data_IF_730261312228
#
_entry.id   IF_730261312228
#
_cell.length_a   1.000
_cell.length_b   1.000
_cell.length_c   1.000
_cell.angle_alpha   90.00
_cell.angle_beta   90.00
_cell.angle_gamma   90.00
#
_symmetry.space_group_name_H-M   'P 1'
#
loop_
_entity.id
_entity.type
_entity.pdbx_description
1 polymer ?
#
# COMPACT_ATOMS: atom_id res chain seq x y z
N UNK A 1 -29.14 -56.79 -35.50
CA UNK A 1 -28.01 -56.23 -34.38
C UNK A 1 -27.64 -55.03 -34.88
N UNK A 2 -27.83 -54.22 -33.87
CA UNK A 2 -27.34 -53.44 -32.55
C UNK A 2 -27.12 -51.92 -33.59
N UNK A 3 -27.13 -50.97 -32.34
CA UNK A 3 -27.74 -50.40 -31.23
C UNK A 3 -26.88 -49.15 -31.04
N UNK A 4 -28.02 -47.95 -30.73
CA UNK A 4 -27.93 -47.11 -30.24
C UNK A 4 -26.34 -45.56 -30.52
N UNK A 5 -26.16 -44.40 -30.77
CA UNK A 5 -27.13 -43.64 -29.87
C UNK A 5 -26.13 -43.42 -28.93
N UNK A 6 -25.70 -42.23 -28.68
CA UNK A 6 -25.00 -41.13 -27.87
C UNK A 6 -24.28 -40.38 -28.06
N UNK A 7 -24.69 -38.69 -27.64
CA UNK A 7 -24.54 -37.67 -27.30
C UNK A 7 -23.42 -37.12 -26.51
N UNK A 8 -22.00 -36.23 -26.68
CA UNK A 8 -21.41 -35.67 -25.23
C UNK A 8 -20.59 -34.71 -26.23
N UNK A 9 -21.40 -33.27 -25.79
CA UNK A 9 -21.57 -32.62 -24.78
C UNK A 9 -20.23 -32.41 -24.04
N UNK A 10 -19.23 -31.69 -24.76
CA UNK A 10 -17.96 -31.07 -23.48
C UNK A 10 -16.86 -30.08 -23.80
N UNK A 11 -17.86 -29.11 -23.61
CA UNK A 11 -17.33 -27.47 -23.61
C UNK A 11 -16.24 -27.41 -22.80
N UNK A 12 -14.83 -27.89 -23.30
CA UNK A 12 -13.44 -27.28 -22.12
C UNK A 12 -13.09 -25.96 -22.75
N UNK A 13 -13.39 -25.12 -21.96
CA UNK A 13 -13.28 -23.77 -22.33
C UNK A 13 -11.07 -23.58 -21.36
N UNK A 14 -10.59 -22.74 -22.15
CA UNK A 14 -8.97 -22.53 -21.30
C UNK A 14 -9.22 -22.98 -19.64
N UNK A 15 -8.84 -24.01 -19.24
CA UNK A 15 -8.97 -23.16 -17.95
C UNK A 15 -7.72 -22.55 -17.27
N UNK A 16 -8.46 -21.64 -17.08
CA UNK A 16 -8.02 -20.20 -16.58
C UNK A 16 -7.48 -20.89 -14.86
N UNK A 17 -5.66 -21.49 -15.12
CA UNK A 17 -5.21 -21.58 -14.24
C UNK A 17 -5.02 -20.45 -13.01
N UNK A 18 -6.39 -20.97 -11.85
CA UNK A 18 -6.80 -19.66 -10.79
C UNK A 18 -5.32 -19.29 -10.24
N UNK A 19 -5.38 -18.08 -10.08
CA UNK A 19 -4.60 -17.31 -9.06
C UNK A 19 -5.17 -17.41 -7.70
N UNK A 20 -6.61 -18.17 -8.22
CA UNK A 20 -7.01 -18.15 -6.09
C UNK A 20 -5.84 -18.98 -5.03
N UNK A 21 -4.94 -19.68 -5.43
CA UNK A 21 -4.38 -20.05 -4.28
C UNK A 21 -3.22 -18.97 -3.67
N UNK A 22 -2.76 -18.04 -4.39
CA UNK A 22 -1.66 -16.98 -4.37
C UNK A 22 -2.49 -16.01 -3.89
N UNK A 23 -3.77 -15.64 -4.16
CA UNK A 23 -4.18 -14.72 -3.15
C UNK A 23 -4.91 -15.67 -1.81
N UNK A 24 -5.30 -16.72 -2.12
CA UNK A 24 -5.24 -17.07 -1.02
C UNK A 24 -4.04 -16.82 0.44
N UNK A 25 -2.92 -17.62 -0.36
CA UNK A 25 -2.25 -17.60 0.35
C UNK A 25 -1.46 -15.86 0.77
N UNK A 26 -1.47 -15.02 -0.11
CA UNK A 26 -1.23 -13.66 0.71
C UNK A 26 -2.46 -12.94 1.59
N UNK A 27 -4.24 -13.49 1.63
CA UNK A 27 -4.48 -13.07 2.20
C UNK A 27 -4.18 -14.03 3.64
N UNK A 28 -3.81 -15.22 3.89
CA UNK A 28 -4.15 -15.89 5.00
C UNK A 28 -2.34 -15.45 5.55
N UNK A 29 -1.03 -14.68 5.02
CA UNK A 29 -0.41 -14.59 5.47
C UNK A 29 -0.57 -12.69 6.03
N UNK A 30 -1.38 -11.80 5.55
CA UNK A 30 -1.58 -11.09 5.82
C UNK A 30 -2.93 -11.09 7.15
N UNK A 31 -3.65 -11.77 7.02
CA UNK A 31 -4.43 -12.30 8.29
C UNK A 31 -3.36 -12.60 9.60
N UNK A 32 -2.46 -13.81 9.41
CA UNK A 32 -1.42 -14.06 10.53
C UNK A 32 -0.59 -12.99 10.75
N UNK A 33 -0.28 -11.36 9.91
CA UNK A 33 0.33 -11.06 10.52
C UNK A 33 -0.33 -9.89 11.25
N UNK A 34 -1.37 -9.42 10.67
CA UNK A 34 -2.55 -8.90 11.51
C UNK A 34 -3.00 -9.76 12.91
N UNK A 35 -3.05 -11.14 13.27
CA UNK A 35 -3.43 -11.73 14.32
C UNK A 35 -1.99 -11.72 15.14
N UNK A 36 -0.73 -11.81 14.80
CA UNK A 36 0.46 -11.64 15.65
C UNK A 36 0.62 -9.99 16.36
N UNK A 37 0.56 -9.46 14.95
CA UNK A 37 0.29 -7.71 15.70
C UNK A 37 -1.11 -7.00 16.43
N UNK A 38 -2.13 -8.12 16.77
CA UNK A 38 -3.08 -8.03 17.56
C UNK A 38 -2.62 -8.69 18.54
N UNK A 39 -1.97 -9.83 18.91
CA UNK A 39 -1.59 -10.44 20.08
C UNK A 39 -0.34 -9.67 20.79
N UNK A 40 0.51 -9.14 19.96
CA UNK A 40 2.19 -8.72 20.42
C UNK A 40 1.46 -7.19 21.06
N UNK A 41 0.35 -6.20 20.51
CA UNK A 41 0.62 -5.10 21.18
C UNK A 41 -1.27 -5.51 21.61
N UNK A 42 -1.53 -6.18 22.28
CA UNK A 42 -3.06 -5.80 22.82
C UNK A 42 -2.41 -5.60 24.19
N UNK A 43 -1.76 -6.03 24.77
CA UNK A 43 -1.33 -5.52 26.22
C UNK A 43 -0.95 -3.85 26.52
N UNK A 44 -0.35 -3.18 25.28
CA UNK A 44 0.02 -2.18 25.34
C UNK A 44 -1.38 -1.28 24.55
N UNK A 45 -1.90 -1.66 23.96
CA UNK A 45 -3.68 -1.40 23.22
C UNK A 45 -4.54 -0.99 24.68
N UNK A 46 -4.96 -2.45 25.67
CA UNK A 46 -5.63 -2.70 26.01
C UNK A 46 -5.45 -1.97 27.73
N UNK A 47 -4.14 -1.39 28.10
CA UNK A 47 -4.00 -0.89 29.24
C UNK A 47 -4.17 1.14 28.54
N UNK A 48 -3.95 1.38 27.59
CA UNK A 48 -4.43 2.64 26.72
C UNK A 48 -5.95 2.80 26.74
N UNK A 49 -6.67 1.85 26.32
CA UNK A 49 -7.93 1.71 26.21
C UNK A 49 -8.85 1.98 27.77
N UNK A 50 -7.88 1.00 29.42
CA UNK A 50 -8.46 1.42 30.44
C UNK A 50 -8.24 2.71 31.08
N UNK A 51 -7.61 3.65 30.19
CA UNK A 51 -7.58 5.08 30.33
C UNK A 51 -8.74 5.95 29.96
N UNK A 52 -9.89 5.58 29.22
CA UNK A 52 -10.77 6.60 28.55
C UNK A 52 -11.95 6.55 29.85
N UNK A 53 -11.72 5.96 30.59
CA UNK A 53 -13.00 5.62 31.63
C UNK A 53 -12.40 6.97 32.97
N UNK A 54 -10.55 7.11 32.95
CA UNK A 54 -10.07 7.82 34.04
C UNK A 54 -10.21 9.20 34.52
N UNK A 55 -10.73 9.54 35.79
CA UNK A 55 -11.25 10.64 35.92
C UNK A 55 -10.47 12.03 36.10
N UNK A 56 -10.86 13.18 35.24
CA UNK A 56 -10.31 14.36 34.94
C UNK A 56 -10.65 14.92 36.22
N UNK A 57 -9.49 15.75 36.65
CA UNK A 57 -8.62 16.78 37.53
C UNK A 57 -7.99 17.88 37.42
N UNK A 58 -8.46 18.97 38.24
CA UNK A 58 -7.07 20.18 37.80
C UNK A 58 -6.24 19.69 38.66
N UNK A 59 -5.06 19.84 37.85
CA UNK A 59 -3.74 20.09 38.87
C UNK A 59 -2.70 20.82 38.49
N UNK A 60 -1.75 21.12 38.48
CA UNK A 60 -0.70 22.22 38.20
C UNK A 60 0.98 21.15 38.12
N UNK A 61 1.68 21.74 37.11
CA UNK A 61 2.83 21.31 36.64
C UNK A 61 4.01 21.91 38.07
N UNK A 62 5.00 21.10 38.64
CA UNK A 62 5.73 21.64 39.30
C UNK A 62 6.98 21.36 38.64
N UNK A 63 7.24 20.55 38.00
CA UNK A 63 8.53 20.16 37.64
C UNK A 63 8.63 19.60 36.39
N UNK A 64 9.25 20.17 34.88
CA UNK A 64 9.26 19.79 33.70
C UNK A 64 10.63 19.44 32.92
N UNK A 65 10.82 18.66 31.93
CA UNK A 65 12.44 19.22 31.12
C UNK A 65 12.34 17.78 30.27
N UNK A 66 13.63 17.42 30.16
CA UNK A 66 14.04 16.59 29.80
C UNK A 66 15.75 15.86 29.97
N UNK A 67 15.50 14.73 30.38
CA UNK A 67 16.48 13.84 30.67
C UNK A 67 17.37 13.81 29.75
N UNK A 68 18.71 13.35 30.31
CA UNK A 68 19.57 12.63 29.00
C UNK A 68 20.31 11.80 29.72
N UNK A 69 20.30 10.31 29.31
CA UNK A 69 21.42 9.05 29.35
C UNK A 69 22.39 8.75 28.72
N UNK A 70 23.79 8.88 28.94
CA UNK A 70 24.74 8.39 27.92
C UNK A 70 25.13 7.11 28.28
N UNK A 71 24.86 5.74 27.09
CA UNK A 71 25.47 4.64 27.23
C UNK A 71 26.61 4.46 26.10
N UNK A 72 27.67 3.85 26.75
CA UNK A 72 28.15 3.13 25.27
C UNK A 72 28.48 1.54 25.70
N UNK A 73 28.62 0.97 24.62
CA UNK A 73 28.28 -0.53 24.27
C UNK A 73 29.81 -0.86 24.47
N UNK A 74 30.70 -1.68 25.60
CA UNK A 74 31.69 -2.23 25.49
C UNK A 74 33.31 -1.59 24.19
N UNK A 75 34.14 -2.06 24.07
CA UNK A 75 35.40 -1.96 23.77
C UNK A 75 35.54 -1.69 22.12
N UNK A 76 33.96 -2.31 21.45
CA UNK A 76 34.02 -2.40 19.95
C UNK A 76 32.55 -1.62 19.75
N UNK A 77 31.68 -1.45 20.89
CA UNK A 77 30.46 -0.64 20.43
C UNK A 77 30.08 0.50 20.39
N UNK A 78 29.71 1.52 19.71
CA UNK A 78 29.32 2.74 20.17
C UNK A 78 28.69 3.54 21.04
N UNK A 79 29.10 4.86 21.31
CA UNK A 79 28.37 5.54 22.49
C UNK A 79 26.98 6.40 21.73
N UNK A 80 25.64 6.01 22.57
CA UNK A 80 24.88 6.86 22.19
C UNK A 80 24.44 7.60 23.28
N UNK A 81 23.50 8.49 23.28
CA UNK A 81 22.90 9.36 24.00
C UNK A 81 21.12 9.31 23.71
N UNK A 82 20.61 9.05 24.63
CA UNK A 82 18.88 8.82 24.24
C UNK A 82 18.72 9.98 25.68
N UNK A 83 17.46 10.21 25.14
CA UNK A 83 16.88 11.78 25.94
C UNK A 83 15.33 11.21 26.21
N UNK A 84 14.64 11.47 27.63
CA UNK A 84 13.51 11.38 27.77
C UNK A 84 12.79 12.75 28.76
N UNK A 85 11.39 12.71 28.04
CA UNK A 85 10.84 13.79 28.51
C UNK A 85 10.47 13.76 30.44
N UNK A 86 10.09 13.88 30.85
CA UNK A 86 9.45 14.29 32.22
C UNK A 86 9.00 15.44 33.03
N UNK A 87 7.78 15.16 33.72
CA UNK A 87 6.70 16.16 34.13
C UNK A 87 6.64 15.51 35.85
N UNK A 88 6.41 16.32 36.75
CA UNK A 88 6.08 16.43 38.01
C UNK A 88 4.88 17.47 38.13
N UNK A 89 3.46 16.57 38.28
CA UNK A 89 2.47 17.73 39.14
C UNK A 89 2.41 17.20 39.84
N UNK A 90 1.15 18.05 40.84
CA UNK A 90 0.28 17.86 41.80
C UNK A 90 -1.77 18.28 41.57
N UNK A 91 -2.15 17.22 41.92
CA UNK A 91 -3.29 17.20 42.29
C UNK A 91 -3.98 16.95 43.09
N UNK A 92 -5.27 17.59 43.48
CA UNK A 92 -5.94 17.37 44.15
C UNK A 92 -7.47 16.38 44.09
N UNK A 93 -7.95 15.19 44.90
CA UNK A 93 -8.79 14.24 44.64
C UNK A 93 -9.30 13.89 45.67
N UNK A 94 -10.85 14.97 46.04
CA UNK A 94 -11.51 14.25 47.34
C UNK A 94 -11.10 14.95 48.79
N UNK A 95 -10.34 16.29 48.32
CA UNK A 95 -9.81 16.88 49.61
C UNK A 95 -8.26 16.14 49.95
N UNK A 96 -7.54 15.55 49.50
CA UNK A 96 -6.37 15.13 49.68
C UNK A 96 -5.38 15.41 47.91
N UNK A 97 -4.49 16.03 48.40
CA UNK A 97 -3.44 16.51 47.69
C UNK A 97 -2.13 14.97 47.42
N UNK A 98 -2.37 14.60 46.00
CA UNK A 98 -1.43 13.81 45.16
C UNK A 98 -0.26 14.05 44.46
N UNK A 99 0.61 13.56 44.32
CA UNK A 99 1.43 14.02 43.30
C UNK A 99 2.19 12.85 41.97
N UNK A 100 2.15 13.31 40.91
CA UNK A 100 1.99 12.07 39.80
C UNK A 100 3.75 12.86 38.92
N UNK A 101 4.01 11.56 38.13
CA UNK A 101 5.45 12.03 37.16
C UNK A 101 4.67 11.28 36.06
N UNK A 102 4.01 10.74 35.48
CA UNK A 102 3.31 10.07 34.37
C UNK A 102 3.12 11.19 33.77
N UNK A 103 4.12 11.31 32.32
CA UNK A 103 2.87 11.97 30.82
C UNK A 103 1.88 11.24 30.28
N UNK A 104 2.17 9.83 29.88
CA UNK A 104 1.45 8.85 29.61
C UNK A 104 2.41 7.48 30.06
N UNK A 105 1.72 6.59 29.84
CA UNK A 105 1.91 5.04 29.28
C UNK A 105 3.21 4.82 28.12
N UNK A 106 2.82 5.78 27.07
CA UNK A 106 3.63 5.54 26.17
C UNK A 106 4.87 6.08 26.54
N UNK A 107 4.80 7.58 26.94
CA UNK A 107 6.08 7.68 27.49
C UNK A 107 6.76 7.54 28.93
N UNK A 108 6.29 6.72 29.77
CA UNK A 108 6.90 6.40 30.95
C UNK A 108 8.21 5.44 30.77
N UNK A 109 8.27 5.20 29.62
CA UNK A 109 9.77 4.21 29.10
C UNK A 109 10.45 4.65 27.76
N UNK A 110 9.95 5.58 27.43
CA UNK A 110 10.47 5.62 25.85
C UNK A 110 11.36 6.78 25.78
N UNK A 111 12.92 5.84 25.26
CA UNK A 111 13.86 6.99 25.59
C UNK A 111 14.37 7.05 23.91
N UNK A 112 14.72 8.24 23.73
CA UNK A 112 14.42 9.23 22.27
C UNK A 112 16.33 9.43 21.51
N UNK A 113 16.04 9.08 20.78
CA UNK A 113 17.57 9.18 19.97
C UNK A 113 17.72 10.94 19.65
N UNK A 114 16.47 11.36 19.73
CA UNK A 114 16.70 12.92 19.06
C UNK A 114 16.16 13.43 20.42
N UNK A 115 16.77 14.65 20.41
CA UNK A 115 16.49 15.88 21.97
C UNK A 115 15.24 16.25 21.31
N UNK A 116 15.43 16.82 20.12
CA UNK A 116 14.02 17.72 20.26
C UNK A 116 12.62 17.13 19.74
N UNK A 117 12.70 15.74 19.98
CA UNK A 117 11.36 14.96 20.21
C UNK A 117 11.05 15.05 21.83
N UNK A 118 12.14 15.01 22.40
CA UNK A 118 11.57 14.75 23.30
C UNK A 118 11.24 16.41 24.04
N UNK A 119 11.84 17.37 23.71
CA UNK A 119 11.34 19.01 23.68
C UNK A 119 10.00 19.60 23.16
N UNK A 120 10.15 18.42 22.08
CA UNK A 120 8.49 19.03 21.64
C UNK A 120 7.52 18.29 22.05
N UNK A 121 7.52 17.42 23.21
CA UNK A 121 6.86 16.76 23.83
C UNK A 121 6.13 17.56 25.55
N UNK A 122 7.61 17.97 25.97
CA UNK A 122 7.20 19.01 26.99
C UNK A 122 7.19 20.47 27.04
N UNK A 123 7.12 20.78 25.88
CA UNK A 123 6.83 22.35 25.52
C UNK A 123 5.56 22.62 25.44
N UNK A 124 3.91 21.75 25.48
CA UNK A 124 3.11 21.92 26.34
C UNK A 124 3.21 21.99 27.54
N UNK A 125 4.05 21.58 28.50
CA UNK A 125 4.13 21.01 29.81
C UNK A 125 4.36 22.06 30.84
N UNK A 126 4.85 23.43 31.32
CA UNK A 126 5.41 24.44 31.49
C UNK A 126 5.80 24.33 33.35
N UNK A 127 6.25 24.31 34.17
CA UNK A 127 6.22 24.97 35.51
C UNK A 127 5.00 25.80 36.01
N UNK A 128 4.18 25.96 36.69
CA UNK A 128 3.12 26.73 36.80
C UNK A 128 2.13 26.42 36.26
N UNK A 129 1.49 25.43 35.12
CA UNK A 129 0.93 26.00 34.22
C UNK A 129 0.01 24.80 34.59
N UNK A 130 -1.54 25.39 34.80
CA UNK A 130 -3.17 24.41 34.77
C UNK A 130 -3.15 23.11 34.20
N UNK A 131 -2.98 22.22 34.28
CA UNK A 131 -3.27 21.17 33.70
C UNK A 131 -4.37 20.17 34.05
N UNK A 132 -5.23 19.38 32.97
CA UNK A 132 -5.91 18.26 33.29
C UNK A 132 -4.84 16.96 33.36
N UNK A 133 -5.26 16.39 34.79
CA UNK A 133 -4.32 14.96 35.03
C UNK A 133 -5.76 14.22 35.25
N UNK A 134 -5.12 12.80 34.35
CA UNK A 134 -6.24 12.04 34.26
C UNK A 134 -6.09 10.73 35.47
N UNK A 135 -6.77 10.44 36.74
CA UNK A 135 -6.90 9.80 37.70
C UNK A 135 -7.52 8.67 37.39
N UNK A 136 -6.58 7.58 37.95
CA UNK A 136 -8.01 6.38 38.20
C UNK A 136 -8.65 5.97 39.13
N UNK A 137 -9.74 6.03 38.81
CA UNK A 137 -10.88 6.01 39.90
C UNK A 137 -10.75 4.81 41.02
N UNK A 138 -9.94 3.71 40.46
CA UNK A 138 -9.32 2.57 41.62
C UNK A 138 -8.86 3.06 42.25
N UNK A 139 -7.72 3.46 41.86
CA UNK A 139 -6.58 4.23 42.83
C UNK A 139 -5.84 5.46 42.48
N UNK A 140 -6.32 6.28 43.04
CA UNK A 140 -6.02 7.65 43.52
C UNK A 140 -4.41 8.27 43.16
N UNK A 141 -3.82 7.23 43.51
CA UNK A 141 -2.30 7.63 43.36
C UNK A 141 -1.54 7.14 41.81
N UNK A 142 -2.61 6.46 40.88
CA UNK A 142 -2.01 6.31 39.77
C UNK A 142 -2.69 7.40 38.94
N UNK A 143 -2.13 8.46 38.24
CA UNK A 143 -1.94 9.16 37.00
C UNK A 143 -1.98 9.46 36.17
N UNK A 144 -1.97 10.29 34.49
CA UNK A 144 -1.29 10.39 33.45
C UNK A 144 -1.55 11.94 33.45
N UNK A 145 -0.95 12.74 32.79
CA UNK A 145 -1.12 13.80 31.88
C UNK A 145 -1.78 13.67 30.56
N UNK A 146 -1.38 12.86 29.90
CA UNK A 146 -2.30 12.48 28.58
C UNK A 146 -2.78 11.21 28.49
N UNK A 147 -4.42 11.24 28.01
CA UNK A 147 -4.84 9.74 28.30
C UNK A 147 -5.18 9.08 26.76
N UNK A 148 -5.28 7.92 26.24
CA UNK A 148 -5.61 7.56 24.97
C UNK A 148 -4.45 7.36 24.05
N UNK A 149 -4.52 6.76 23.19
CA UNK A 149 -3.41 6.61 21.76
C UNK A 149 -3.45 7.91 20.75
N UNK A 150 -2.24 8.12 21.59
CA UNK A 150 -1.55 9.41 20.25
C UNK A 150 -1.35 8.90 19.06
N UNK A 151 -2.33 9.21 17.62
CA UNK A 151 -1.82 9.22 16.65
C UNK A 151 -0.14 8.79 16.28
N UNK A 152 0.18 9.28 16.85
CA UNK A 152 1.95 9.88 17.04
C UNK A 152 2.75 8.31 17.32
N UNK A 153 2.13 8.03 18.43
CA UNK A 153 2.38 6.60 19.20
C UNK A 153 2.29 5.54 18.50
N UNK A 154 1.04 5.70 17.54
CA UNK A 154 1.41 4.59 16.64
C UNK A 154 2.08 4.38 15.32
N UNK A 155 3.58 5.26 15.34
CA UNK A 155 4.46 4.98 14.20
C UNK A 155 4.74 3.70 14.26
N UNK A 156 5.11 3.27 15.65
CA UNK A 156 6.48 1.69 15.45
C UNK A 156 5.45 0.49 14.83
N UNK A 157 4.14 0.36 14.97
CA UNK A 157 3.60 -1.02 14.31
C UNK A 157 2.94 -0.29 12.84
N UNK A 158 2.89 0.26 12.76
CA UNK A 158 2.77 0.73 10.69
C UNK A 158 3.95 0.77 10.22
N UNK A 159 5.41 1.31 10.78
CA UNK A 159 6.54 1.19 10.12
C UNK A 159 7.43 0.00 10.09
N UNK A 160 7.15 -1.05 10.34
CA UNK A 160 7.11 -2.59 10.27
C UNK A 160 6.03 -3.43 9.18
N UNK A 161 4.80 -2.97 9.31
CA UNK A 161 3.33 -3.50 8.52
C UNK A 161 3.51 -3.16 6.95
N UNK A 162 4.16 -2.02 6.71
CA UNK A 162 3.74 -1.02 5.39
C UNK A 162 4.98 -1.39 4.78
N UNK A 163 6.53 -1.25 5.03
CA UNK A 163 7.42 -2.25 4.32
C UNK A 163 7.34 -3.46 4.02
N UNK A 164 7.05 -4.31 4.93
CA UNK A 164 6.96 -5.68 4.71
C UNK A 164 5.86 -6.33 3.70
N UNK A 165 4.53 -5.55 3.98
CA UNK A 165 3.71 -5.58 2.45
C UNK A 165 4.20 -5.33 1.47
N UNK A 166 4.99 -4.17 1.25
CA UNK A 166 5.73 -3.45 0.16
C UNK A 166 6.45 -4.61 -0.68
N UNK A 167 7.45 -4.75 0.53
CA UNK A 167 8.62 -5.40 -0.07
C UNK A 167 7.73 -7.25 -0.51
N UNK A 168 7.20 -7.72 -0.23
CA UNK A 168 6.08 -8.93 -1.06
C UNK A 168 5.64 -8.70 -2.25
N UNK A 169 4.80 -7.53 -2.40
CA UNK A 169 4.34 -7.17 -3.57
C UNK A 169 5.29 -7.70 -5.02
N UNK A 170 6.34 -7.14 -5.08
CA UNK A 170 7.54 -7.27 -6.40
C UNK A 170 8.19 -8.54 -6.73
N UNK A 171 8.35 -9.32 -5.29
CA UNK A 171 8.40 -10.35 -5.72
C UNK A 171 7.54 -11.56 -6.58
N UNK A 172 5.72 -11.27 -5.78
CA UNK A 172 4.68 -12.23 -6.70
C UNK A 172 4.61 -11.47 -8.04
N UNK A 173 4.96 -10.25 -8.06
CA UNK A 173 4.64 -9.27 -9.45
C UNK A 173 6.02 -10.28 -10.40
N UNK A 174 7.12 -10.65 -10.41
CA UNK A 174 8.15 -11.39 -10.61
C UNK A 174 7.77 -12.62 -10.75
N UNK A 175 7.46 -13.32 -9.95
CA UNK A 175 6.66 -14.63 -10.11
C UNK A 175 5.96 -14.73 -11.27
N UNK A 176 5.12 -13.68 -11.31
CA UNK A 176 3.40 -13.61 -12.32
C UNK A 176 4.65 -13.75 -13.46
N UNK A 177 5.44 -12.53 -13.79
CA UNK A 177 6.22 -12.26 -15.02
C UNK A 177 6.83 -13.68 -15.23
N UNK A 178 7.71 -14.01 -14.55
CA UNK A 178 8.53 -15.37 -15.01
C UNK A 178 7.51 -16.59 -15.27
N UNK A 179 6.41 -17.01 -14.35
CA UNK A 179 5.35 -18.26 -14.21
C UNK A 179 4.59 -17.72 -15.95
N UNK A 180 4.39 -16.38 -16.76
CA UNK A 180 3.96 -16.34 -17.87
C UNK A 180 4.89 -16.52 -18.84
N UNK A 181 6.29 -16.33 -18.65
CA UNK A 181 7.11 -16.82 -19.91
C UNK A 181 7.54 -18.31 -19.62
N UNK A 182 7.09 -19.14 -18.58
CA UNK A 182 7.10 -20.27 -18.92
C UNK A 182 6.23 -21.00 -19.29
N UNK A 183 5.24 -20.66 -19.46
CA UNK A 183 3.73 -21.10 -19.95
C UNK A 183 3.67 -20.98 -21.72
N UNK A 184 4.18 -19.70 -21.70
CA UNK A 184 4.92 -19.47 -23.32
C UNK A 184 5.83 -20.16 -24.27
N UNK A 185 6.23 -20.84 -23.62
CA UNK A 185 7.58 -21.57 -24.38
C UNK A 185 6.68 -23.31 -24.02
N UNK A 186 5.76 -23.47 -23.72
CA UNK A 186 5.31 -25.16 -23.56
C UNK A 186 4.58 -26.03 -24.51
N UNK A 187 3.86 -24.37 -25.70
CA UNK A 187 3.32 -25.35 -26.60
C UNK A 187 3.66 -24.68 -28.57
N UNK A 188 4.85 -25.68 -28.70
CA UNK A 188 5.56 -25.38 -29.92
C UNK A 188 6.11 -26.25 -30.80
N UNK A 189 5.66 -27.44 -30.63
CA UNK A 189 6.26 -28.84 -31.36
C UNK A 189 4.58 -28.73 -32.25
N UNK A 190 4.85 -27.96 -33.34
CA UNK A 190 4.20 -27.84 -34.43
C UNK A 190 4.97 -27.36 -35.80
N UNK A 191 5.86 -27.43 -36.79
CA UNK A 191 6.49 -27.28 -37.72
C UNK A 191 5.55 -26.45 -38.65
N UNK A 192 5.91 -25.00 -38.78
CA UNK A 192 5.26 -24.43 -40.22
C UNK A 192 6.51 -23.56 -40.08
N UNK A 193 7.49 -23.37 -41.21
CA UNK A 193 8.71 -23.08 -41.70
C UNK A 193 8.42 -21.41 -41.56
N UNK A 194 9.75 -20.84 -41.38
CA UNK A 194 10.66 -19.73 -41.71
C UNK A 194 10.01 -18.52 -41.50
N UNK A 195 9.81 -17.93 -40.30
CA UNK A 195 10.52 -16.47 -39.95
C UNK A 195 11.02 -16.41 -38.40
N UNK A 196 12.18 -16.37 -38.98
CA UNK A 196 13.09 -16.11 -37.22
C UNK A 196 12.46 -14.58 -36.88
N UNK A 197 12.12 -14.39 -35.78
CA UNK A 197 11.62 -13.63 -34.47
C UNK A 197 13.04 -12.93 -34.72
N UNK A 198 13.20 -12.06 -35.00
CA UNK A 198 14.47 -10.92 -34.99
C UNK A 198 14.56 -10.34 -33.80
N UNK A 199 15.71 -9.55 -33.08
CA UNK A 199 15.71 -9.69 -32.00
C UNK A 199 14.67 -8.00 -31.60
N UNK A 200 14.28 -7.69 -30.65
CA UNK A 200 13.91 -6.17 -30.39
C UNK A 200 15.22 -4.98 -30.97
N UNK A 201 14.78 -4.58 -32.08
CA UNK A 201 15.97 -3.52 -32.37
C UNK A 201 15.54 -2.29 -32.11
N UNK A 202 16.45 -1.63 -31.25
CA UNK A 202 16.32 -0.36 -31.11
C UNK A 202 15.74 0.69 -31.82
N UNK A 203 15.04 0.40 -33.12
CA UNK A 203 14.71 1.20 -34.29
C UNK A 203 13.04 0.74 -34.46
N UNK A 204 12.73 1.94 -35.65
CA UNK A 204 11.13 1.82 -35.80
C UNK A 204 11.34 0.47 -37.27
N UNK A 205 10.26 -0.49 -37.32
CA UNK A 205 10.19 -1.12 -38.38
C UNK A 205 9.04 -0.48 -39.36
N UNK A 206 8.59 -1.44 -40.55
CA UNK A 206 7.84 -1.33 -41.59
C UNK A 206 7.16 -2.35 -41.76
N UNK A 207 5.04 -2.11 -41.35
CA UNK A 207 4.34 -3.30 -41.17
C UNK A 207 4.26 -3.76 -42.76
N UNK A 208 3.63 -4.82 -42.69
CA UNK A 208 3.39 -5.40 -43.85
C UNK A 208 2.21 -4.05 -45.43
N UNK A 209 1.85 -3.57 -44.29
CA UNK A 209 0.83 -2.43 -44.73
C UNK A 209 1.64 -1.16 -45.47
N UNK A 210 3.19 -0.90 -45.23
CA UNK A 210 3.82 -0.16 -45.78
C UNK A 210 3.96 0.98 -44.27
N UNK A 211 3.20 0.69 -43.29
CA UNK A 211 3.29 1.44 -41.83
C UNK A 211 4.75 1.49 -41.34
N UNK A 212 5.20 2.82 -40.83
CA UNK A 212 6.27 2.96 -39.60
C UNK A 212 5.52 2.74 -38.40
N UNK A 213 6.32 1.73 -38.05
CA UNK A 213 5.76 1.51 -36.35
C UNK A 213 7.31 1.23 -35.30
N UNK A 214 6.86 1.89 -34.11
CA UNK A 214 8.04 1.31 -32.95
C UNK A 214 8.34 2.50 -32.35
N UNK A 215 8.91 2.26 -31.51
CA UNK A 215 9.22 3.45 -30.17
C UNK A 215 9.42 4.89 -30.84
N UNK A 216 10.12 4.86 -31.80
CA UNK A 216 10.64 6.19 -32.35
C UNK A 216 9.40 6.87 -33.42
N UNK A 217 8.02 6.46 -33.47
CA UNK A 217 7.18 6.92 -34.43
C UNK A 217 6.42 7.49 -33.58
N UNK A 218 5.77 9.16 -34.00
CA UNK A 218 5.12 10.44 -33.03
C UNK A 218 3.97 9.92 -32.55
N UNK A 219 3.62 10.18 -31.28
CA UNK A 219 2.44 10.19 -30.86
C UNK A 219 0.99 10.19 -31.39
N UNK A 220 0.93 11.64 -32.24
CA UNK A 220 -0.56 11.93 -33.83
C UNK A 220 0.23 11.08 -34.51
N UNK A 221 0.86 9.96 -35.08
CA UNK A 221 0.87 9.56 -36.40
C UNK A 221 -0.14 8.72 -36.59
N UNK A 222 -1.63 8.53 -36.03
CA UNK A 222 -2.93 8.31 -36.49
C UNK A 222 -3.62 9.07 -36.90
N UNK A 223 -3.25 10.63 -36.98
CA UNK A 223 -3.77 11.61 -37.65
C UNK A 223 -3.68 12.11 -39.20
N UNK A 224 -2.09 11.04 -39.66
CA UNK A 224 -2.02 11.35 -40.88
C UNK A 224 -2.04 9.84 -41.73
N UNK A 225 -2.57 8.91 -41.15
CA UNK A 225 -3.01 7.39 -41.04
C UNK A 225 -4.14 7.38 -42.00
N UNK A 226 -3.96 7.17 -43.46
CA UNK A 226 -4.97 6.90 -44.29
C UNK A 226 -5.19 5.12 -44.21
N UNK A 227 -4.30 4.31 -43.47
CA UNK A 227 -4.65 2.93 -43.92
C UNK A 227 -5.76 2.53 -43.48
N UNK A 228 -6.21 0.69 -43.41
CA UNK A 228 -7.27 -0.06 -42.82
C UNK A 228 -7.35 0.27 -41.40
N UNK A 229 -8.18 -0.43 -40.80
CA UNK A 229 -8.28 0.09 -38.87
C UNK A 229 -7.30 -1.16 -38.63
N UNK A 230 -6.69 -0.14 -37.68
CA UNK A 230 -5.68 -0.67 -36.99
C UNK A 230 -5.87 -1.82 -35.57
N UNK A 231 -5.34 -2.89 -35.71
CA UNK A 231 -6.02 -4.00 -35.01
C UNK A 231 -5.96 -3.67 -33.59
N UNK A 232 -6.92 -3.67 -32.84
CA UNK A 232 -6.91 -3.45 -31.53
C UNK A 232 -6.66 -4.78 -30.56
N UNK A 233 -5.72 -4.59 -29.80
CA UNK A 233 -4.92 -5.71 -29.09
C UNK A 233 -5.58 -5.83 -27.52
N UNK A 234 -5.56 -4.60 -27.40
CA UNK A 234 -5.92 -4.03 -25.87
C UNK A 234 -6.42 -2.63 -25.50
N UNK A 235 -6.98 -2.44 -24.39
CA UNK A 235 -7.10 -1.05 -23.39
C UNK A 235 -6.66 -0.40 -22.86
N UNK A 236 -5.80 0.61 -23.04
CA UNK A 236 -4.95 1.04 -21.98
C UNK A 236 -5.67 2.94 -21.51
N UNK A 237 -6.17 3.07 -20.15
CA UNK A 237 -6.58 4.23 -19.51
C UNK A 237 -7.90 4.69 -21.16
N UNK A 238 -7.34 6.02 -21.70
CA UNK A 238 -7.94 6.29 -22.65
C UNK A 238 -7.79 5.62 -23.89
N UNK A 239 -6.93 4.74 -24.54
CA UNK A 239 -6.27 4.98 -25.79
C UNK A 239 -6.39 3.33 -26.11
N UNK A 240 -6.87 2.97 -26.99
CA UNK A 240 -6.71 1.69 -27.76
C UNK A 240 -5.58 1.20 -27.67
N UNK A 241 -4.91 -0.05 -27.52
CA UNK A 241 -3.52 -0.02 -27.96
C UNK A 241 -3.67 -1.04 -29.50
N UNK A 242 -2.77 -0.96 -30.25
CA UNK A 242 -2.68 -1.19 -31.63
C UNK A 242 -1.28 -1.86 -32.14
N UNK A 243 -1.47 -2.45 -33.29
CA UNK A 243 -0.74 -3.38 -34.07
C UNK A 243 0.02 -2.54 -34.79
N UNK A 244 0.18 -0.79 -34.85
CA UNK A 244 0.97 -0.46 -35.57
C UNK A 244 1.10 0.76 -35.18
N UNK A 245 2.01 2.15 -35.94
CA UNK A 245 2.23 3.21 -35.30
C UNK A 245 3.42 2.87 -33.99
N UNK A 246 3.41 4.25 -33.17
CA UNK A 246 3.47 4.04 -31.61
C UNK A 246 2.97 2.80 -30.49
N UNK A 247 1.67 2.21 -31.42
CA UNK A 247 1.42 1.05 -30.58
C UNK A 247 0.02 1.70 -30.06
N UNK A 248 -0.56 3.09 -30.16
CA UNK A 248 -1.98 3.60 -29.38
C UNK A 248 -2.57 4.85 -30.10
N UNK A 249 -3.33 4.67 -29.98
CA UNK A 249 -4.14 5.65 -30.86
C UNK A 249 -5.78 5.87 -29.56
N UNK A 250 -6.10 7.42 -29.47
CA UNK A 250 -7.19 7.35 -28.57
C UNK A 250 -8.70 7.38 -28.80
N UNK A 251 -9.25 6.63 -28.13
CA UNK A 251 -10.60 5.83 -27.96
C UNK A 251 -11.51 6.28 -28.65
N UNK A 252 -11.55 7.52 -28.50
CA UNK A 252 -12.85 8.55 -28.99
C UNK A 252 -12.11 8.53 -30.87
N UNK A 253 -11.05 8.89 -30.95
CA UNK A 253 -10.47 9.20 -32.42
C UNK A 253 -11.02 7.87 -33.54
N UNK A 254 -10.42 6.87 -32.74
CA UNK A 254 -10.36 5.79 -33.16
C UNK A 254 -11.73 4.80 -33.56
N UNK A 255 -12.85 5.21 -32.79
CA UNK A 255 -14.30 4.78 -32.39
C UNK A 255 -15.46 6.02 -33.45
N UNK A 256 -14.51 7.62 -33.81
CA UNK A 256 -15.45 8.13 -35.10
C UNK A 256 -14.68 7.67 -35.57
N UNK A 257 -13.54 6.84 -36.14
CA UNK A 257 -12.24 7.17 -37.83
C UNK A 257 -13.00 5.66 -38.02
N UNK A 258 -13.09 4.66 -37.64
CA UNK A 258 -13.20 3.27 -38.17
C UNK A 258 -14.10 2.77 -37.36
N UNK A 259 -15.07 3.16 -36.24
CA UNK A 259 -15.84 2.81 -35.36
C UNK A 259 -15.43 1.49 -34.33
N UNK A 260 -16.31 0.97 -33.66
CA UNK A 260 -16.19 0.17 -32.46
C UNK A 260 -15.34 -1.38 -32.87
N UNK A 261 -14.50 -1.20 -32.41
CA UNK A 261 -14.00 -2.75 -32.87
C UNK A 261 -14.21 -4.03 -32.57
N UNK A 262 -14.38 -5.23 -33.17
CA UNK A 262 -14.84 -6.38 -32.72
C UNK A 262 -14.45 -6.79 -31.32
N UNK A 263 -15.10 -7.34 -30.67
CA UNK A 263 -14.54 -7.73 -28.87
C UNK A 263 -14.95 -6.34 -27.95
N UNK A 264 -15.04 -5.37 -28.65
CA UNK A 264 -14.33 -4.04 -27.86
C UNK A 264 -16.19 -3.37 -27.89
N UNK A 265 -16.14 -2.09 -27.12
CA UNK A 265 -17.10 -1.29 -26.89
C UNK A 265 -18.07 -1.01 -25.37
N UNK A 266 -17.26 -2.44 -24.38
CA UNK A 266 -18.20 -2.35 -23.21
C UNK A 266 -17.48 -1.46 -22.06
N UNK A 267 -16.53 -0.79 -22.17
CA UNK A 267 -16.54 -0.08 -21.38
C UNK A 267 -17.22 0.91 -21.26
N UNK A 268 -16.93 1.91 -20.12
CA UNK A 268 -17.67 3.35 -19.50
C UNK A 268 -16.97 4.18 -20.37
N UNK A 269 -15.77 4.33 -20.80
CA UNK A 269 -15.10 4.89 -22.00
C UNK A 269 -15.72 5.48 -23.64
N UNK A 270 -15.26 3.65 -23.77
CA UNK A 270 -15.62 3.59 -25.39
C UNK A 270 -17.63 3.63 -25.26
N UNK A 271 -18.06 3.82 -24.49
CA UNK A 271 -19.81 4.28 -24.69
C UNK A 271 -19.80 5.69 -24.66
N UNK A 272 -19.14 5.98 -23.56
CA UNK A 272 -18.79 7.64 -23.93
C UNK A 272 -18.34 8.13 -25.25
N UNK A 273 -17.68 7.62 -25.73
CA UNK A 273 -17.06 7.73 -26.81
C UNK A 273 -17.96 7.62 -28.09
N UNK A 274 -18.21 6.48 -28.32
CA UNK A 274 -19.63 6.23 -28.99
C UNK A 274 -20.40 7.00 -28.96
N UNK A 275 -20.86 7.62 -28.14
CA UNK A 275 -22.65 8.76 -27.86
C UNK A 275 -21.67 10.54 -28.27
N UNK A 276 -20.60 10.30 -28.15
CA UNK A 276 -19.86 11.49 -28.60
C UNK A 276 -19.93 11.53 -30.07
N UNK A 277 -19.43 10.25 -30.41
CA UNK A 277 -18.81 10.18 -32.20
C UNK A 277 -20.42 9.97 -32.79
N UNK A 278 -21.60 10.13 -32.35
CA UNK A 278 -23.32 10.10 -32.64
C UNK A 278 -23.69 11.24 -32.86
N UNK A 279 -22.91 12.26 -32.16
CA UNK A 279 -23.55 14.08 -32.53
C UNK A 279 -22.75 15.02 -33.20
#
# INVERSE_FOLDING_TARGET
MVSTGRRGTGEGGPETKSSLPLIAFTAALLVVGCTISYVLFWEELSSQMETDDWTEVQGAIISSGVGSDYSCDGEEGGCSTTYQPFAEYRYDVDGESYEGSRISYTWANTHIGFRSLAESVIDDFQEGDEITVYVDPDDHGESVLIQGLELKSLSFPIAVLVPLVLAIQPIEITYMVRFARRFGDADGDGESSTAKSRPHGEGNWVGPDGTESGPGVPEDWYLTYDGPAPIVEEIYDENYAVDRGNGAIPVDFYIKKWGVPEGFGKTSNEKNATRRSRK
#
